data_IF_651123685405
#
_entry.id   IF_651123685405
#
_cell.length_a   1.000
_cell.length_b   1.000
_cell.length_c   1.000
_cell.angle_alpha   90.00
_cell.angle_beta   90.00
_cell.angle_gamma   90.00
#
_symmetry.space_group_name_H-M   'P 1'
#
loop_
_entity.id
_entity.type
_entity.pdbx_description
1 polymer ?
#
# COMPACT_ATOMS: atom_id res chain seq x y z
N UNK A 1 -10.31 -10.72 -16.53
CA UNK A 1 -8.43 -9.40 -16.46
C UNK A 1 -9.62 -8.62 -17.15
N UNK A 2 -9.48 -7.34 -16.14
CA UNK A 2 -9.49 -6.01 -16.53
C UNK A 2 -8.45 -5.22 -17.43
N UNK A 3 -7.51 -5.79 -18.34
CA UNK A 3 -6.27 -5.26 -18.95
C UNK A 3 -7.00 -3.94 -19.21
N UNK A 4 -7.71 -3.94 -20.23
CA UNK A 4 -8.05 -2.36 -20.81
C UNK A 4 -8.36 -1.31 -20.03
N UNK A 5 -9.01 -2.21 -18.60
CA UNK A 5 -9.22 -0.36 -17.51
C UNK A 5 -7.99 -0.17 -17.16
N UNK A 6 -7.30 -0.88 -16.57
CA UNK A 6 -5.52 0.00 -16.08
C UNK A 6 -4.81 0.58 -17.19
N UNK A 7 -5.10 0.20 -18.35
CA UNK A 7 -4.21 1.00 -19.46
C UNK A 7 -5.52 2.23 -19.77
N UNK A 8 -6.02 2.67 -20.09
CA UNK A 8 -7.43 3.60 -19.80
C UNK A 8 -7.13 4.69 -18.83
N UNK A 9 -6.78 3.96 -17.10
CA UNK A 9 -6.39 4.70 -16.22
C UNK A 9 -5.22 5.44 -16.07
N UNK A 10 -4.36 4.60 -16.64
CA UNK A 10 -2.65 5.06 -17.04
C UNK A 10 -2.66 6.56 -18.02
N UNK A 11 -3.71 6.06 -18.75
CA UNK A 11 -3.02 7.20 -19.97
C UNK A 11 -4.20 8.71 -19.53
N UNK A 12 -5.29 8.02 -18.79
CA UNK A 12 -5.89 9.86 -17.69
C UNK A 12 -5.33 10.68 -17.12
N UNK A 13 -4.37 9.83 -16.03
CA UNK A 13 -3.99 9.89 -14.93
C UNK A 13 -2.39 9.72 -14.94
N UNK A 14 -1.49 9.08 -16.21
CA UNK A 14 -0.33 9.05 -15.74
C UNK A 14 0.39 8.24 -14.78
N UNK A 15 1.02 7.17 -15.25
CA UNK A 15 1.85 6.16 -14.48
C UNK A 15 1.87 6.07 -12.84
N UNK A 16 2.28 6.99 -12.59
CA UNK A 16 2.69 7.62 -11.37
C UNK A 16 1.78 7.99 -10.26
N UNK A 17 0.59 8.65 -10.74
CA UNK A 17 -0.36 8.18 -9.90
C UNK A 17 -1.02 7.04 -9.94
N UNK A 18 -1.19 6.67 -10.75
CA UNK A 18 -2.01 5.13 -10.34
C UNK A 18 -1.43 4.28 -9.70
N UNK A 19 -0.03 4.19 -9.88
CA UNK A 19 1.08 3.20 -8.92
C UNK A 19 1.28 4.22 -7.31
N UNK A 20 0.64 5.13 -7.31
CA UNK A 20 0.49 5.87 -6.26
C UNK A 20 -0.62 5.60 -5.23
N UNK A 21 -1.54 5.52 -6.39
CA UNK A 21 -3.06 5.11 -5.41
C UNK A 21 -3.21 3.64 -5.25
N UNK A 22 -2.42 2.74 -6.73
CA UNK A 22 -2.19 1.47 -5.66
C UNK A 22 -1.64 0.73 -4.33
N UNK A 23 -0.78 1.43 -4.47
CA UNK A 23 0.23 1.47 -3.29
C UNK A 23 0.03 1.71 -2.10
N UNK A 24 -0.86 2.86 -2.05
CA UNK A 24 -2.09 3.34 -0.98
C UNK A 24 -2.67 2.29 -0.31
N UNK A 25 -3.75 1.98 -1.52
CA UNK A 25 -4.87 0.75 -1.18
C UNK A 25 -3.94 -0.27 -0.73
N UNK A 26 -2.57 -1.05 -1.35
CA UNK A 26 -2.56 -2.04 -0.78
C UNK A 26 -1.74 -1.56 0.73
N UNK A 27 -0.97 -0.49 0.72
CA UNK A 27 -0.37 -0.51 2.22
C UNK A 27 -1.49 -0.56 3.78
N UNK A 28 -2.76 0.45 3.19
CA UNK A 28 -4.09 0.37 3.56
C UNK A 28 -4.42 -1.07 4.48
N UNK A 29 -4.59 -2.10 3.55
CA UNK A 29 -4.93 -3.83 3.47
C UNK A 29 -3.94 -4.26 4.59
N UNK A 30 -2.88 -4.08 4.21
CA UNK A 30 -2.15 -4.55 4.80
C UNK A 30 -1.95 -4.48 6.16
N UNK A 31 -1.98 -3.47 6.56
CA UNK A 31 -2.09 -2.66 8.10
C UNK A 31 -2.99 -2.97 9.15
N UNK A 32 -4.42 -2.89 8.29
CA UNK A 32 -5.64 -2.98 8.30
C UNK A 32 -5.80 -4.97 9.02
N UNK A 33 -5.29 -5.81 8.04
CA UNK A 33 -5.12 -7.12 8.52
C UNK A 33 -4.38 -7.20 9.92
N UNK A 34 -3.09 -6.67 9.71
CA UNK A 34 -2.40 -6.23 10.84
C UNK A 34 -2.63 -6.37 12.13
N UNK A 35 -3.64 -5.85 11.91
CA UNK A 35 -4.11 -4.74 13.16
C UNK A 35 -5.90 -5.73 13.99
N UNK A 36 -5.72 -6.71 13.31
CA UNK A 36 -7.78 -7.47 13.14
C UNK A 36 -8.56 -6.38 12.72
N UNK A 37 -8.34 -4.97 12.50
CA UNK A 37 -9.60 -4.62 12.06
C UNK A 37 -10.37 -4.37 11.04
N UNK A 38 -11.40 -4.68 11.56
CA UNK A 38 -12.24 -5.03 10.30
C UNK A 38 -13.25 -4.06 9.46
N UNK A 39 -13.23 -3.14 9.82
CA UNK A 39 -14.14 -2.44 8.86
C UNK A 39 -14.28 -1.05 9.92
N UNK A 40 -13.25 -0.26 9.36
CA UNK A 40 -12.97 1.51 9.68
C UNK A 40 -13.14 2.15 8.40
N UNK A 41 -14.48 2.44 7.83
CA UNK A 41 -15.17 3.51 6.72
C UNK A 41 -13.71 4.27 6.28
N UNK A 42 -13.53 4.74 7.72
CA UNK A 42 -12.60 6.12 7.29
C UNK A 42 -11.78 6.08 6.55
N UNK A 43 -11.31 7.33 5.72
CA UNK A 43 -10.34 7.60 5.52
C UNK A 43 -9.15 7.82 6.21
N UNK A 44 -8.38 7.20 5.90
CA UNK A 44 -6.76 6.88 6.97
C UNK A 44 -5.78 7.78 6.00
N UNK A 45 -5.41 8.93 6.54
CA UNK A 45 -4.34 9.27 5.97
C UNK A 45 -3.30 8.95 5.30
N UNK A 46 -2.73 8.48 4.37
CA UNK A 46 -1.23 8.04 4.23
C UNK A 46 -0.26 8.97 3.53
N UNK A 47 0.99 8.72 3.95
CA UNK A 47 2.11 8.96 3.20
C UNK A 47 3.34 8.34 2.86
N UNK A 48 3.42 8.44 1.66
CA UNK A 48 4.04 7.60 0.42
C UNK A 48 5.67 8.38 0.74
N UNK A 49 6.51 7.73 0.36
CA UNK A 49 7.89 8.22 0.77
C UNK A 49 8.55 7.36 0.01
N UNK A 50 9.77 8.11 -0.84
CA UNK A 50 10.87 6.66 -1.64
C UNK A 50 10.15 5.81 -2.84
N UNK A 51 8.90 6.55 -3.15
CA UNK A 51 8.45 6.52 -4.33
C UNK A 51 9.62 5.85 -5.93
N UNK A 52 9.41 5.12 -5.95
CA UNK A 52 9.81 4.79 -7.06
C UNK A 52 9.44 4.88 -8.74
N UNK A 53 10.45 4.97 -9.51
CA UNK A 53 9.64 5.58 -11.26
C UNK A 53 9.10 4.28 -11.47
N UNK A 54 8.55 3.60 -11.79
CA UNK A 54 8.24 2.29 -12.17
C UNK A 54 6.90 2.48 -13.12
N UNK A 55 7.21 1.47 -14.20
CA UNK A 55 5.55 1.69 -14.77
C UNK A 55 4.72 0.25 -13.97
N UNK A 56 3.65 0.84 -13.58
CA UNK A 56 2.44 -0.64 -12.75
C UNK A 56 2.34 -1.53 -13.28
N UNK A 57 2.42 -1.70 -15.20
CA UNK A 57 2.42 -2.77 -15.38
C UNK A 57 3.11 -4.10 -15.15
N UNK A 58 4.94 -3.49 -15.12
CA UNK A 58 5.55 -4.34 -14.63
C UNK A 58 5.75 -5.30 -13.63
N UNK A 59 4.50 -4.49 -12.58
CA UNK A 59 4.88 -5.05 -11.40
C UNK A 59 3.94 -6.65 -11.02
N UNK A 60 4.21 -7.72 -11.04
CA UNK A 60 3.81 -8.90 -11.27
C UNK A 60 3.04 -9.26 -9.97
N UNK A 61 3.53 -8.38 -8.73
CA UNK A 61 3.27 -9.09 -7.21
C UNK A 61 3.72 -7.95 -6.58
N UNK A 62 2.62 -7.53 -5.21
CA UNK A 62 3.14 -6.87 -4.22
C UNK A 62 2.88 -7.35 -3.12
N UNK A 63 4.64 -7.23 -2.27
CA UNK A 63 4.98 -7.87 -1.05
C UNK A 63 4.74 -6.39 0.07
N UNK A 64 3.99 -6.20 1.22
CA UNK A 64 4.25 -5.41 2.30
C UNK A 64 4.74 -6.12 3.53
N UNK A 65 5.89 -5.32 4.51
CA UNK A 65 6.71 -5.38 5.71
C UNK A 65 5.80 -4.41 6.46
N UNK A 66 4.97 -4.95 7.21
CA UNK A 66 3.93 -4.33 8.43
C UNK A 66 4.85 -3.82 9.88
N UNK A 67 4.79 -2.43 10.17
CA UNK A 67 5.63 -1.87 11.49
C UNK A 67 4.63 -1.49 12.22
N UNK A 68 4.05 -1.59 13.06
CA UNK A 68 3.00 -0.66 13.93
C UNK A 68 3.57 -0.14 14.89
N UNK A 69 3.37 1.07 14.96
CA UNK A 69 3.99 1.89 16.11
C UNK A 69 2.68 3.11 16.71
N UNK A 70 2.63 2.86 17.78
CA UNK A 70 1.21 3.52 18.61
C UNK A 70 0.87 4.61 17.94
N UNK A 71 -0.62 4.11 17.22
CA UNK A 71 -1.60 4.72 16.54
C UNK A 71 -0.88 4.53 15.14
N UNK A 72 0.08 4.47 14.59
CA UNK A 72 0.44 4.98 13.08
C UNK A 72 1.11 3.30 12.62
N UNK A 73 0.94 2.60 10.59
CA UNK A 73 1.40 2.14 10.84
C UNK A 73 1.84 2.13 9.60
N UNK A 74 3.36 1.34 9.25
CA UNK A 74 4.45 2.13 8.62
C UNK A 74 4.66 0.51 7.65
N UNK A 75 4.38 0.37 5.94
CA UNK A 75 4.41 -0.10 5.69
C UNK A 75 5.65 -0.39 4.25
N UNK A 76 6.62 -1.28 3.84
CA UNK A 76 7.37 -1.17 2.98
C UNK A 76 6.79 -1.98 1.78
N UNK A 77 6.28 -1.70 0.54
CA UNK A 77 6.10 -2.10 -0.10
C UNK A 77 7.44 -2.67 -1.03
N UNK A 78 7.22 -3.57 -1.79
CA UNK A 78 8.27 -4.32 -2.44
C UNK A 78 7.08 -4.95 -3.49
N UNK A 79 7.55 -4.73 -4.74
CA UNK A 79 7.22 -5.14 -5.64
C UNK A 79 8.20 -6.28 -6.60
N UNK A 80 7.44 -7.42 -7.32
CA UNK A 80 8.54 -8.55 -7.30
C UNK A 80 8.13 -7.74 -9.17
N UNK A 81 9.25 -7.71 -10.31
CA UNK A 81 9.27 -7.55 -11.50
C UNK A 81 9.14 -9.28 -12.17
N UNK A 82 8.29 -9.21 -13.51
CA UNK A 82 7.98 -9.96 -14.13
C UNK A 82 9.13 -10.94 -14.63
N UNK A 83 10.89 -10.21 -14.85
CA UNK A 83 11.75 -10.59 -15.36
C UNK A 83 12.54 -10.81 -13.81
N UNK A 84 12.89 -10.51 -13.02
CA UNK A 84 13.62 -10.19 -12.04
C UNK A 84 13.30 -11.09 -10.70
N UNK A 85 13.37 -11.83 -10.26
CA UNK A 85 13.02 -12.53 -9.04
C UNK A 85 13.90 -12.12 -8.12
N UNK A 86 13.72 -10.53 -7.85
CA UNK A 86 14.25 -10.13 -6.65
C UNK A 86 12.94 -9.21 -6.84
N UNK A 87 12.54 -8.82 -5.11
CA UNK A 87 11.99 -7.88 -4.50
C UNK A 87 12.72 -6.95 -4.37
N UNK A 88 12.02 -5.80 -5.19
CA UNK A 88 12.32 -4.32 -5.53
C UNK A 88 11.43 -3.43 -3.98
N UNK A 89 11.96 -3.37 -2.81
CA UNK A 89 11.44 -1.57 -2.59
C UNK A 89 10.75 -0.72 -3.32
N UNK A 90 9.86 -0.60 -3.58
CA UNK A 90 8.65 0.46 -4.93
C UNK A 90 8.85 1.77 -3.70
N UNK A 91 8.81 1.92 -2.24
CA UNK A 91 7.80 3.07 -1.56
C UNK A 91 7.79 2.44 0.42
N UNK A 92 7.86 3.58 0.73
CA UNK A 92 7.52 3.13 2.61
C UNK A 92 6.07 3.95 2.39
N UNK A 93 5.60 3.59 2.54
CA UNK A 93 4.03 3.92 3.21
C UNK A 93 3.96 4.32 4.65
N UNK A 94 3.33 5.30 5.45
CA UNK A 94 3.17 5.61 6.17
C UNK A 94 1.65 5.87 6.62
N UNK A 95 0.91 5.17 7.04
CA UNK A 95 -0.82 4.93 7.56
C UNK A 95 -0.77 5.33 8.79
N UNK A 96 -1.32 6.97 8.91
CA UNK A 96 -1.67 7.66 9.95
C UNK A 96 -3.04 7.74 10.72
N UNK A 97 -3.08 7.64 11.78
CA UNK A 97 -4.38 7.38 12.42
C UNK A 97 -4.66 6.21 12.47
N UNK A 98 -4.57 5.28 13.30
CA UNK A 98 -4.93 3.90 13.44
C UNK A 98 -5.83 4.03 14.49
N UNK A 99 -5.91 5.20 15.55
CA UNK A 99 -6.83 5.13 16.41
C UNK A 99 -7.89 4.89 16.06
N UNK A 100 -8.61 3.72 16.06
CA UNK A 100 -9.99 2.60 15.92
C UNK A 100 -9.73 2.08 17.42
N UNK A 101 -9.86 2.39 18.28
CA UNK A 101 -9.66 1.45 19.51
C UNK A 101 -8.73 0.14 20.19
N UNK A 102 -7.66 0.60 20.03
CA UNK A 102 -6.89 -0.25 21.48
C UNK A 102 -6.82 0.23 22.45
N UNK A 103 -7.80 0.22 23.18
CA UNK A 103 -7.92 -0.40 24.54
C UNK A 103 -7.89 -1.88 24.53
N UNK A 104 -6.41 -2.27 24.24
CA UNK A 104 -6.10 -3.21 24.74
C UNK A 104 -6.11 -3.55 26.43
N UNK A 105 -7.44 -4.10 26.53
CA UNK A 105 -7.63 -3.90 28.03
C UNK A 105 -7.07 -5.36 28.50
N UNK A 106 -6.08 -5.62 29.37
CA UNK A 106 -5.67 -6.77 29.84
C UNK A 106 -6.67 -7.49 30.63
N UNK A 107 -6.90 -8.79 30.40
CA UNK A 107 -7.76 -9.71 31.07
C UNK A 107 -6.99 -10.95 30.88
#
# INVERSE_FOLDING_TARGET
MNEGRLDRYIDRYGAVVVLAELLNQFAVRCVRAACDTTRSTHYVPALITGLQSLNPQRISQLTGRVGLDSGAGRVEVFGSLDSDNRDCLLATITVLNLKGQQSCSNS
#
